data_IF_090748446645
#
_entry.id   IF_090748446645
#
_cell.length_a   1.000
_cell.length_b   1.000
_cell.length_c   1.000
_cell.angle_alpha   90.00
_cell.angle_beta   90.00
_cell.angle_gamma   90.00
#
_symmetry.space_group_name_H-M   'P 1'
#
loop_
_entity.id
_entity.type
_entity.pdbx_description
1 polymer ?
#
# COMPACT_ATOMS: atom_id res chain seq x y z
N UNK A 1 -33.40 -4.93 2.98
CA UNK A 1 -32.04 -4.23 3.38
C UNK A 1 -30.90 -5.19 3.97
N UNK A 2 -31.00 -6.17 4.69
CA UNK A 2 -30.49 -6.88 5.71
C UNK A 2 -29.79 -7.90 4.69
N UNK A 3 -30.40 -8.34 3.62
CA UNK A 3 -29.56 -9.47 2.51
C UNK A 3 -28.45 -8.72 1.62
N UNK A 4 -28.44 -7.77 1.53
CA UNK A 4 -27.26 -7.49 1.15
C UNK A 4 -26.11 -6.97 1.94
N UNK A 5 -26.38 -6.23 2.88
CA UNK A 5 -25.44 -6.15 4.10
C UNK A 5 -25.11 -7.26 4.47
N UNK A 6 -25.83 -9.10 4.57
CA UNK A 6 -25.52 -9.79 5.32
C UNK A 6 -24.25 -10.84 3.83
N UNK A 7 -24.74 -10.33 2.37
CA UNK A 7 -23.80 -10.49 1.47
C UNK A 7 -22.27 -10.11 1.21
N UNK A 8 -22.56 -8.48 1.38
CA UNK A 8 -21.39 -7.71 1.36
C UNK A 8 -20.44 -8.11 2.73
N UNK A 9 -21.12 -8.70 3.40
CA UNK A 9 -20.11 -9.27 5.05
C UNK A 9 -19.38 -10.41 4.57
N UNK A 10 -20.59 -11.86 4.18
CA UNK A 10 -20.25 -12.54 3.73
C UNK A 10 -19.02 -12.75 2.59
N UNK A 11 -18.79 -12.04 1.83
CA UNK A 11 -17.73 -11.72 0.93
C UNK A 11 -16.84 -11.46 1.58
N UNK A 12 -16.63 -10.29 2.65
CA UNK A 12 -15.56 -10.12 3.56
C UNK A 12 -14.95 -11.13 4.45
N UNK A 13 -16.21 -12.22 5.22
CA UNK A 13 -15.80 -13.14 5.77
C UNK A 13 -14.97 -14.29 5.23
N UNK A 14 -15.42 -14.72 3.98
CA UNK A 14 -14.49 -15.45 3.10
C UNK A 14 -13.11 -15.69 2.44
N UNK A 15 -12.76 -13.88 2.89
CA UNK A 15 -11.48 -13.38 2.36
C UNK A 15 -10.94 -13.17 3.68
N UNK A 16 -10.92 -14.18 4.38
CA UNK A 16 -9.97 -14.21 6.09
C UNK A 16 -8.88 -15.10 6.10
N UNK A 17 -8.01 -14.59 4.60
CA UNK A 17 -6.32 -14.73 4.57
C UNK A 17 -5.83 -13.82 3.36
N UNK A 18 -5.52 -13.24 3.99
CA UNK A 18 -4.50 -12.49 3.45
C UNK A 18 -5.13 -10.80 3.01
N UNK A 19 -4.59 -9.72 3.81
CA UNK A 19 -4.19 -8.78 4.53
C UNK A 19 -5.76 -7.59 3.57
N UNK A 20 -6.51 -6.84 4.08
CA UNK A 20 -7.06 -5.97 3.50
C UNK A 20 -7.53 -5.41 2.13
N UNK A 21 -7.46 -6.11 1.27
CA UNK A 21 -8.04 -5.68 0.17
C UNK A 21 -9.52 -5.64 -0.36
N UNK A 22 -9.87 -4.16 0.20
CA UNK A 22 -10.43 -3.61 -0.65
C UNK A 22 -10.18 -3.51 -2.15
N UNK A 23 -10.44 -4.11 -3.31
CA UNK A 23 -10.15 -4.01 -4.20
C UNK A 23 -9.82 -2.32 -4.74
N UNK A 24 -9.08 -2.13 -5.49
CA UNK A 24 -8.89 -0.58 -6.17
C UNK A 24 -10.46 -0.07 -6.51
N UNK A 25 -11.02 -1.37 -7.01
CA UNK A 25 -12.14 -1.12 -7.36
C UNK A 25 -13.32 -0.70 -6.35
N UNK A 26 -12.91 -1.26 -5.61
CA UNK A 26 -14.10 -0.57 -4.55
C UNK A 26 -13.93 0.68 -3.90
N UNK A 27 -12.33 0.84 -3.75
CA UNK A 27 -11.96 2.29 -2.76
C UNK A 27 -12.28 3.27 -4.21
N UNK A 28 -12.34 3.01 -5.57
CA UNK A 28 -12.21 4.04 -6.50
C UNK A 28 -13.86 4.12 -6.24
N UNK A 29 -15.09 2.87 -6.40
CA UNK A 29 -16.24 3.36 -6.27
C UNK A 29 -16.47 4.05 -5.03
N UNK A 30 -16.09 3.74 -3.77
CA UNK A 30 -16.48 4.53 -2.76
C UNK A 30 -16.22 5.75 -3.16
N UNK A 31 -14.87 6.13 -3.39
CA UNK A 31 -14.78 7.70 -3.65
C UNK A 31 -16.37 8.45 -4.71
N UNK A 32 -16.33 7.83 -5.79
CA UNK A 32 -16.79 8.33 -6.50
C UNK A 32 -18.41 8.22 -6.00
N UNK A 33 -18.82 7.71 -4.88
CA UNK A 33 -20.47 7.62 -4.57
C UNK A 33 -20.13 8.73 -3.35
N UNK A 34 -18.68 9.19 -2.68
CA UNK A 34 -18.64 10.11 -2.10
C UNK A 34 -18.69 11.46 -2.80
N UNK A 35 -17.79 11.11 -3.84
CA UNK A 35 -17.80 12.85 -4.80
C UNK A 35 -19.15 13.21 -5.20
N UNK A 36 -20.27 11.89 -5.64
CA UNK A 36 -21.89 12.05 -6.42
C UNK A 36 -22.38 12.91 -5.24
N UNK A 37 -22.30 12.22 -4.16
CA UNK A 37 -22.76 12.54 -2.74
C UNK A 37 -22.81 14.26 -2.68
N UNK A 38 -21.73 14.57 -2.93
CA UNK A 38 -21.19 16.34 -2.57
C UNK A 38 -21.62 16.99 -3.48
N UNK A 39 -21.36 16.59 -4.50
CA UNK A 39 -22.02 17.54 -5.12
C UNK A 39 -23.41 17.22 -6.64
N UNK A 40 -24.01 16.35 -6.09
CA UNK A 40 -25.77 15.80 -6.80
C UNK A 40 -26.42 16.05 -5.47
N UNK A 41 -26.09 15.87 -4.28
CA UNK A 41 -27.13 15.96 -2.94
C UNK A 41 -26.79 17.36 -1.72
N UNK A 42 -25.71 17.57 -2.43
CA UNK A 42 -25.00 18.60 -1.34
C UNK A 42 -24.79 18.41 -0.22
N UNK A 43 -23.91 16.66 0.16
CA UNK A 43 -23.93 16.48 1.12
C UNK A 43 -22.19 17.19 1.88
N UNK A 44 -22.07 17.33 2.72
CA UNK A 44 -20.84 18.04 3.21
C UNK A 44 -20.06 16.63 3.30
N UNK A 45 -18.65 16.51 3.20
CA UNK A 45 -17.35 15.50 3.17
C UNK A 45 -17.84 14.48 4.18
N UNK A 46 -18.06 15.16 5.73
CA UNK A 46 -18.59 14.15 6.74
C UNK A 46 -19.62 13.30 6.51
N UNK A 47 -20.47 13.98 5.74
CA UNK A 47 -21.98 13.39 5.35
C UNK A 47 -21.79 12.31 5.13
N UNK A 48 -20.94 12.57 3.01
CA UNK A 48 -20.83 12.01 2.27
C UNK A 48 -20.29 10.48 2.82
N UNK A 49 -19.05 10.60 3.74
CA UNK A 49 -18.47 9.55 4.44
C UNK A 49 -19.05 8.39 5.54
N UNK A 50 -20.21 9.40 6.35
CA UNK A 50 -20.62 8.41 6.84
C UNK A 50 -22.11 7.79 6.53
N UNK A 51 -22.90 8.44 5.03
CA UNK A 51 -23.69 7.75 4.55
C UNK A 51 -22.73 6.29 3.48
N UNK A 52 -21.61 6.71 3.04
CA UNK A 52 -20.98 5.20 2.78
C UNK A 52 -20.95 4.48 3.82
N UNK A 53 -20.01 4.57 4.33
CA UNK A 53 -18.99 3.74 5.60
C UNK A 53 -20.11 2.96 6.41
N UNK A 54 -21.42 3.94 6.87
CA UNK A 54 -21.93 3.78 8.04
C UNK A 54 -23.47 3.90 8.28
N UNK A 55 -23.94 4.50 6.76
CA UNK A 55 -25.43 4.87 6.36
C UNK A 55 -25.92 3.48 6.03
N UNK A 56 -25.84 2.69 5.85
CA UNK A 56 -26.37 1.29 4.99
C UNK A 56 -26.90 1.87 3.44
N UNK A 57 -26.01 2.28 2.99
CA UNK A 57 -26.44 2.83 1.31
C UNK A 57 -26.05 1.09 0.64
N UNK A 58 -27.05 0.69 -0.36
CA UNK A 58 -26.57 -0.54 -0.90
C UNK A 58 -25.67 0.10 -2.68
N UNK A 59 -25.30 -0.09 -3.13
CA UNK A 59 -24.30 0.68 -3.95
C UNK A 59 -24.16 -0.95 -4.91
N UNK A 60 -24.77 -1.11 -5.95
CA UNK A 60 -25.10 -1.28 -7.06
C UNK A 60 -24.04 -0.79 -8.08
N UNK A 61 -23.11 -2.49 -8.19
CA UNK A 61 -22.12 -1.92 -9.70
C UNK A 61 -22.23 -3.08 -10.83
N UNK A 62 -21.58 -2.59 -12.14
CA UNK A 62 -21.25 -3.68 -12.98
C UNK A 62 -20.09 -4.72 -12.74
N UNK A 63 -19.89 -4.67 -11.23
CA UNK A 63 -18.68 -5.58 -11.53
C UNK A 63 -18.80 -6.72 -11.41
N UNK A 64 -18.07 -7.51 -12.24
CA UNK A 64 -18.38 -9.37 -11.73
C UNK A 64 -17.15 -9.58 -11.42
N UNK A 65 -17.53 -10.24 -10.50
CA UNK A 65 -17.06 -10.88 -8.55
C UNK A 65 -16.21 -12.57 -9.62
N UNK A 66 -16.17 -13.28 -10.40
CA UNK A 66 -15.63 -14.00 -11.36
C UNK A 66 -14.61 -13.75 -12.13
N UNK A 67 -14.94 -12.53 -13.30
CA UNK A 67 -13.70 -12.34 -13.80
C UNK A 67 -13.29 -11.26 -13.01
N UNK A 68 -12.94 -10.51 -11.74
CA UNK A 68 -12.11 -9.63 -11.14
C UNK A 68 -11.42 -11.09 -9.93
N UNK A 69 -11.52 -11.87 -9.75
CA UNK A 69 -10.83 -13.27 -9.32
C UNK A 69 -10.12 -13.37 -10.31
N UNK A 70 -10.74 -13.98 -11.28
CA UNK A 70 -9.38 -14.11 -12.23
C UNK A 70 -8.36 -13.23 -12.62
N UNK A 71 -8.80 -12.02 -13.11
CA UNK A 71 -7.78 -11.01 -12.70
C UNK A 71 -7.09 -11.02 -11.79
N UNK A 72 -7.41 -11.40 -10.43
CA UNK A 72 -6.90 -10.39 -9.29
C UNK A 72 -5.59 -12.25 -9.09
N UNK A 73 -6.44 -13.54 -9.45
CA UNK A 73 -5.19 -14.54 -9.58
C UNK A 73 -3.96 -14.38 -10.47
N UNK A 74 -4.81 -13.86 -11.85
CA UNK A 74 -3.08 -14.01 -12.80
C UNK A 74 -2.51 -12.50 -12.81
N UNK A 75 -2.98 -11.86 -11.80
CA UNK A 75 -2.12 -10.48 -11.71
C UNK A 75 -0.99 -10.86 -10.77
N UNK A 76 -1.44 -11.43 -9.54
CA UNK A 76 -0.85 -12.51 -8.14
C UNK A 76 0.07 -13.40 -8.97
N UNK A 77 -0.06 -14.37 -10.14
CA UNK A 77 1.09 -14.95 -10.32
C UNK A 77 2.17 -14.95 -10.90
N UNK A 78 3.16 -14.86 -9.90
CA UNK A 78 4.81 -14.89 -10.26
C UNK A 78 5.13 -15.35 -11.53
N UNK A 79 4.56 -16.28 -12.10
CA UNK A 79 4.84 -16.69 -13.28
C UNK A 79 4.62 -16.06 -15.08
N UNK A 80 3.39 -14.94 -14.33
CA UNK A 80 3.26 -14.27 -15.41
C UNK A 80 4.11 -12.72 -15.81
N UNK A 81 5.41 -12.68 -14.86
CA UNK A 81 5.92 -11.29 -14.48
C UNK A 81 7.54 -12.64 -14.90
N UNK A 82 8.79 -11.15 -15.67
CA UNK A 82 9.75 -11.75 -15.69
C UNK A 82 10.34 -12.05 -14.45
N UNK A 83 11.71 -13.13 -15.09
CA UNK A 83 12.18 -14.20 -13.70
C UNK A 83 13.30 -12.90 -13.09
N UNK A 84 13.12 -11.96 -13.47
CA UNK A 84 14.39 -10.73 -13.39
C UNK A 84 13.60 -9.58 -12.59
N UNK A 85 13.19 -9.64 -11.81
CA UNK A 85 11.93 -8.37 -11.32
C UNK A 85 12.93 -8.20 -10.35
N UNK A 86 13.05 -6.99 -10.15
CA UNK A 86 13.58 -6.01 -8.78
C UNK A 86 12.94 -5.27 -8.10
N UNK A 87 12.96 -5.15 -6.81
CA UNK A 87 11.86 -4.43 -5.28
C UNK A 87 12.57 -3.00 -5.26
N UNK A 88 11.96 -2.26 -5.39
CA UNK A 88 12.13 -0.69 -5.14
C UNK A 88 11.61 -0.74 -3.76
N UNK A 89 12.73 0.21 -2.91
CA UNK A 89 12.94 0.75 -1.34
C UNK A 89 12.05 1.64 -1.47
N UNK A 90 11.13 2.46 -0.47
CA UNK A 90 10.73 3.78 -0.16
C UNK A 90 10.64 3.47 0.96
N UNK A 91 11.38 4.66 2.02
CA UNK A 91 11.82 4.90 3.46
C UNK A 91 11.88 5.94 4.37
N UNK A 92 11.16 5.76 4.99
CA UNK A 92 10.76 6.94 6.19
C UNK A 92 11.38 6.36 7.22
N UNK A 93 12.16 7.11 8.36
CA UNK A 93 12.28 7.34 9.31
C UNK A 93 12.74 8.27 10.20
N UNK A 94 11.97 8.23 11.77
CA UNK A 94 12.29 9.08 12.81
C UNK A 94 13.19 8.57 13.28
N UNK A 95 13.83 9.44 14.05
CA UNK A 95 14.28 8.89 15.08
C UNK A 95 14.90 10.07 16.38
N UNK A 96 14.43 9.17 17.57
CA UNK A 96 14.66 10.34 18.59
C UNK A 96 15.56 9.94 19.74
N UNK A 97 16.74 10.76 19.46
CA UNK A 97 17.54 10.71 20.44
C UNK A 97 17.39 10.46 21.92
N UNK A 98 18.25 10.22 23.10
CA UNK A 98 18.31 9.78 24.35
C UNK A 98 17.83 11.42 24.85
N UNK A 99 18.81 12.34 24.17
CA UNK A 99 18.75 13.56 24.78
C UNK A 99 16.93 14.44 24.47
N UNK A 100 16.15 13.62 23.71
CA UNK A 100 14.65 14.03 23.13
C UNK A 100 14.91 14.19 21.87
N UNK A 101 15.45 14.87 20.95
CA UNK A 101 16.28 15.76 19.79
C UNK A 101 15.39 14.67 19.04
N UNK A 102 15.06 14.77 17.45
CA UNK A 102 14.32 14.05 16.89
C UNK A 102 15.49 14.70 14.85
N UNK A 103 15.49 13.17 14.56
CA UNK A 103 16.45 13.41 13.56
C UNK A 103 14.89 13.07 12.40
N UNK A 104 14.69 12.96 10.77
CA UNK A 104 14.46 12.67 9.87
C UNK A 104 15.01 12.12 9.20
N UNK A 105 14.79 10.93 8.38
CA UNK A 105 15.79 10.44 7.62
C UNK A 105 14.84 9.75 6.28
N UNK A 106 15.23 9.50 5.33
CA UNK A 106 14.14 8.87 3.68
C UNK A 106 15.42 8.16 3.14
N UNK A 107 14.36 7.70 1.88
CA UNK A 107 15.12 6.91 1.37
C UNK A 107 16.29 7.56 0.62
N UNK A 108 16.12 8.91 0.42
CA UNK A 108 17.63 10.01 -0.25
C UNK A 108 18.68 9.47 0.67
N UNK A 109 18.76 9.24 2.19
CA UNK A 109 20.02 9.35 2.91
C UNK A 109 20.32 7.71 2.33
N UNK A 110 19.16 6.50 2.40
CA UNK A 110 20.31 5.57 2.18
C UNK A 110 20.76 5.43 0.82
N UNK A 111 20.07 6.11 -0.47
CA UNK A 111 20.80 6.48 -1.95
C UNK A 111 22.39 6.78 -1.33
N UNK A 112 21.95 7.93 -0.71
CA UNK A 112 23.56 8.64 -0.84
C UNK A 112 24.86 7.60 0.32
N UNK A 113 23.89 7.37 0.98
CA UNK A 113 24.78 5.91 1.98
C UNK A 113 25.52 4.72 0.89
N UNK A 114 24.39 4.20 -0.15
CA UNK A 114 25.21 3.29 -1.16
C UNK A 114 25.65 4.03 -2.10
N UNK A 115 26.13 4.75 -2.61
CA UNK A 115 26.76 6.11 -3.62
C UNK A 115 27.98 6.47 -3.38
N UNK A 116 28.23 6.53 -1.84
CA UNK A 116 29.66 7.00 -0.96
C UNK A 116 30.49 5.68 -0.51
N UNK A 117 29.14 4.78 -0.22
CA UNK A 117 29.97 3.39 0.42
C UNK A 117 30.47 2.46 -0.71
N UNK A 118 29.65 2.50 -1.76
CA UNK A 118 29.80 1.07 -3.01
C UNK A 118 30.04 1.60 -4.34
N UNK A 119 30.17 2.81 -4.07
CA UNK A 119 30.66 3.78 -5.54
C UNK A 119 29.41 3.43 -6.37
N UNK A 120 28.36 3.39 -6.38
CA UNK A 120 26.88 2.89 -7.35
C UNK A 120 26.10 3.96 -7.04
N UNK A 121 25.49 4.52 -8.17
CA UNK A 121 24.50 5.91 -8.24
C UNK A 121 23.30 5.05 -9.09
N UNK A 122 22.97 4.01 -8.95
CA UNK A 122 22.01 3.24 -8.73
C UNK A 122 20.46 3.55 -8.06
N UNK A 123 19.51 3.19 -8.89
CA UNK A 123 18.07 3.82 -7.53
C UNK A 123 18.17 2.58 -6.63
N UNK A 124 17.33 2.89 -6.00
CA UNK A 124 17.39 2.00 -4.42
C UNK A 124 16.25 0.49 -5.23
N UNK A 125 16.97 0.00 -6.14
CA UNK A 125 16.42 -1.31 -6.57
C UNK A 125 17.74 -2.56 -6.51
N UNK A 126 16.50 -3.68 -5.80
CA UNK A 126 16.98 -5.00 -5.19
C UNK A 126 16.76 -5.89 -5.59
N UNK A 127 17.43 -7.23 -5.60
CA UNK A 127 16.89 -8.48 -6.22
C UNK A 127 15.73 -9.82 -5.23
N UNK A 128 15.63 -8.33 -4.21
CA UNK A 128 14.75 -9.15 -3.04
C UNK A 128 14.16 -8.65 -2.04
N UNK A 129 13.31 -8.37 -1.37
CA UNK A 129 12.95 -7.57 -0.41
C UNK A 129 14.22 -7.90 0.86
N UNK A 130 14.32 -9.30 1.08
CA UNK A 130 15.30 -9.43 2.49
C UNK A 130 16.55 -8.76 1.78
N UNK A 131 16.64 -8.39 0.17
CA UNK A 131 18.57 -7.54 0.24
C UNK A 131 18.11 -5.87 0.47
N UNK A 132 16.88 -5.91 0.37
CA UNK A 132 16.21 -4.45 0.53
C UNK A 132 16.35 -4.12 2.15
N UNK A 133 15.78 -4.71 3.33
CA UNK A 133 15.78 -4.69 4.47
C UNK A 133 16.98 -4.90 4.78
N UNK A 134 18.50 -5.55 4.60
CA UNK A 134 19.82 -5.74 4.76
C UNK A 134 20.07 -4.59 4.67
N UNK A 135 19.77 -3.99 3.23
CA UNK A 135 20.41 -2.59 2.93
C UNK A 135 19.58 -1.59 4.39
N UNK A 136 18.85 -1.39 4.34
CA UNK A 136 18.31 -0.36 5.36
C UNK A 136 18.55 -0.41 7.23
N UNK A 137 18.99 -2.42 6.81
CA UNK A 137 19.98 -2.15 8.57
C UNK A 137 20.86 -1.98 8.79
N UNK A 138 21.95 -2.14 7.55
CA UNK A 138 23.28 -1.57 7.46
C UNK A 138 23.17 -0.05 7.85
N UNK A 139 22.37 0.72 6.99
CA UNK A 139 22.32 1.98 6.76
C UNK A 139 22.48 2.64 8.27
N UNK A 140 20.96 2.02 8.86
CA UNK A 140 20.49 2.27 9.85
C UNK A 140 21.59 2.33 11.20
N UNK A 141 22.23 1.01 11.22
CA UNK A 141 23.26 0.53 11.71
C UNK A 141 24.56 1.75 12.05
N UNK A 142 24.69 2.62 11.21
CA UNK A 142 25.65 3.72 10.74
C UNK A 142 25.46 4.97 11.43
N UNK A 143 23.94 5.34 11.90
CA UNK A 143 23.62 6.19 12.51
C UNK A 143 22.95 6.32 13.86
N UNK A 144 22.76 4.85 14.32
CA UNK A 144 22.61 4.72 15.78
C UNK A 144 23.15 4.98 16.80
N UNK A 145 22.47 5.13 18.16
CA UNK A 145 23.20 5.87 19.09
C UNK A 145 22.77 4.78 20.03
N UNK A 146 23.13 4.92 21.66
CA UNK A 146 22.53 4.19 22.80
C UNK A 146 21.45 5.37 23.03
N UNK A 147 20.54 4.42 23.57
CA UNK A 147 19.26 5.10 23.79
C UNK A 147 18.14 6.31 22.83
N UNK A 148 18.61 5.26 21.48
CA UNK A 148 17.52 5.79 20.26
C UNK A 148 16.41 5.40 20.20
N UNK A 149 15.50 5.51 20.09
CA UNK A 149 14.01 5.04 19.77
C UNK A 149 13.14 5.34 18.25
N UNK A 150 13.17 4.55 17.31
CA UNK A 150 12.61 4.80 15.60
C UNK A 150 11.39 4.33 15.72
N UNK A 151 10.63 5.29 15.17
CA UNK A 151 9.75 5.38 14.11
C UNK A 151 10.15 4.79 12.64
N UNK A 152 9.80 4.09 11.97
CA UNK A 152 10.41 3.36 10.65
C UNK A 152 8.97 2.67 9.80
N UNK A 153 8.86 4.09 8.71
CA UNK A 153 7.90 3.24 7.39
C UNK A 153 9.00 2.61 6.43
N UNK A 154 8.68 1.18 6.34
CA UNK A 154 9.21 0.48 4.94
C UNK A 154 8.12 0.54 3.85
N UNK A 155 8.29 0.87 3.03
CA UNK A 155 7.87 -0.21 1.79
C UNK A 155 8.73 -0.50 0.51
N UNK A 156 8.43 -1.65 0.31
CA UNK A 156 9.17 -2.67 -0.85
C UNK A 156 8.23 -3.05 -1.65
N UNK A 157 8.32 -2.60 -2.87
CA UNK A 157 7.65 -3.20 -3.41
C UNK A 157 8.33 -3.83 -5.35
N UNK A 158 7.91 -4.56 -5.93
CA UNK A 158 7.90 -5.14 -6.83
C UNK A 158 8.10 -4.32 -8.03
N UNK A 159 8.80 -4.52 -9.18
CA UNK A 159 8.97 -3.63 -10.31
C UNK A 159 9.29 -4.91 -11.70
N UNK A 160 8.28 -4.75 -12.52
CA UNK A 160 7.19 -3.67 -13.10
C UNK A 160 6.36 -3.48 -11.85
N UNK A 161 5.32 -2.88 -12.38
CA UNK A 161 3.89 -2.85 -11.36
C UNK A 161 3.14 -3.28 -12.79
N UNK A 162 1.54 -4.10 -12.29
CA UNK A 162 0.59 -4.46 -13.41
C UNK A 162 -0.24 -4.06 -12.78
N UNK A 163 -1.43 -3.60 -14.14
CA UNK A 163 -2.71 -3.47 -13.80
C UNK A 163 -3.69 -4.02 -15.02
N UNK A 164 -4.73 -4.56 -14.62
CA UNK A 164 -6.03 -5.48 -15.82
C UNK A 164 -7.25 -4.65 -15.72
N UNK A 165 -7.67 -4.12 -16.94
CA UNK A 165 -8.90 -3.55 -16.80
C UNK A 165 -9.55 -4.45 -17.80
N UNK A 166 -10.89 -4.78 -17.44
CA UNK A 166 -11.71 -5.03 -18.41
C UNK A 166 -12.88 -4.54 -18.92
N UNK A 167 -13.23 -3.96 -20.10
CA UNK A 167 -13.94 -2.93 -20.88
C UNK A 167 -14.86 -3.91 -21.72
#
# INVERSE_FOLDING_TARGET
ADDVYARIQSVNETQTDSSNAYSYFVDALADQVMNDLQDQCGFSETQAYNAVYSGGLSIYSTQNQSLQQICDEEANDDSNYPSNIEYGLDYALTVTRADGSTENYSSGHIKKYVKETYNKDQGLLYKSEDAARAMVEEWKSTIAQEGDTYNEVINISPQPQASITLM
#
